data_IF_130090036037
#
_entry.id   IF_130090036037
#
_cell.length_a   1.000
_cell.length_b   1.000
_cell.length_c   1.000
_cell.angle_alpha   90.00
_cell.angle_beta   90.00
_cell.angle_gamma   90.00
#
_symmetry.space_group_name_H-M   'P 1'
#
loop_
_entity.id
_entity.type
_entity.pdbx_description
1 polymer ?
#
# COMPACT_ATOMS: atom_id res chain seq x y z
N UNK A 1 8.80 -38.84 7.00
CA UNK A 1 9.58 -38.92 9.12
C UNK A 1 9.40 -38.02 9.46
N UNK A 2 8.64 -37.04 9.84
CA UNK A 2 8.66 -35.88 10.51
C UNK A 2 7.44 -35.70 11.80
N UNK A 3 8.56 -36.88 12.92
CA UNK A 3 8.03 -36.58 13.99
C UNK A 3 9.44 -36.00 15.39
N UNK A 4 9.32 -34.58 15.20
CA UNK A 4 9.49 -33.98 16.31
C UNK A 4 9.58 -32.12 16.43
N UNK A 5 8.57 -32.04 16.85
CA UNK A 5 8.66 -30.73 16.87
C UNK A 5 8.45 -30.81 18.77
N UNK A 6 9.20 -30.22 19.04
CA UNK A 6 9.26 -30.36 20.49
C UNK A 6 8.73 -28.31 20.72
N UNK A 7 7.31 -28.80 21.46
CA UNK A 7 6.35 -27.77 21.56
C UNK A 7 7.12 -27.37 23.00
N UNK A 8 7.42 -25.81 23.50
CA UNK A 8 7.67 -25.76 24.48
C UNK A 8 6.86 -25.82 25.86
N UNK A 9 7.06 -26.50 26.78
CA UNK A 9 6.07 -26.87 27.65
C UNK A 9 6.10 -25.78 29.19
N UNK A 10 5.66 -24.38 28.49
CA UNK A 10 4.97 -23.10 29.54
C UNK A 10 4.22 -22.06 28.99
N UNK A 11 3.23 -22.81 28.51
CA UNK A 11 1.80 -21.87 27.95
C UNK A 11 1.43 -21.64 29.37
N UNK A 12 0.87 -20.13 29.80
CA UNK A 12 0.00 -20.21 30.71
C UNK A 12 -1.38 -20.39 30.93
N UNK A 13 -2.19 -20.47 31.70
CA UNK A 13 -3.41 -21.07 31.26
C UNK A 13 -4.11 -20.02 29.87
N UNK A 14 -3.52 -18.73 30.91
CA UNK A 14 -4.23 -17.28 30.29
C UNK A 14 -3.55 -16.94 28.88
N UNK A 15 -2.76 -17.37 28.17
CA UNK A 15 -1.86 -17.41 26.79
C UNK A 15 -3.26 -18.54 26.29
N UNK A 16 -3.72 -20.08 26.61
CA UNK A 16 -4.11 -20.89 25.88
C UNK A 16 -5.55 -20.35 25.90
N UNK A 17 -6.22 -19.33 26.79
CA UNK A 17 -7.60 -19.25 26.04
C UNK A 17 -7.47 -18.29 25.49
N UNK A 18 -6.30 -16.82 25.01
CA UNK A 18 -6.35 -16.11 24.04
C UNK A 18 -6.00 -16.56 22.75
N UNK A 19 -5.24 -17.88 22.86
CA UNK A 19 -5.00 -18.65 21.14
C UNK A 19 -6.22 -19.27 21.07
N UNK A 20 -7.15 -19.58 21.51
CA UNK A 20 -8.75 -20.35 21.50
C UNK A 20 -9.78 -19.10 21.31
N UNK A 21 -9.32 -18.23 21.68
CA UNK A 21 -10.57 -16.62 21.42
C UNK A 21 -9.97 -16.12 20.32
N UNK A 22 -8.75 -16.30 19.58
CA UNK A 22 -8.29 -16.09 18.55
C UNK A 22 -8.64 -16.91 17.45
N UNK A 23 -8.20 -18.45 17.76
CA UNK A 23 -8.87 -19.40 16.41
C UNK A 23 -10.46 -19.52 16.21
N UNK A 24 -11.06 -18.91 17.62
CA UNK A 24 -12.43 -18.86 17.24
C UNK A 24 -13.22 -17.12 16.61
N UNK A 25 -12.35 -16.18 16.47
CA UNK A 25 -12.76 -15.42 15.95
C UNK A 25 -11.84 -15.55 14.42
N UNK A 26 -10.76 -15.89 13.95
CA UNK A 26 -10.79 -16.66 12.79
C UNK A 26 -11.63 -17.51 12.59
N UNK A 27 -12.31 -18.40 12.78
CA UNK A 27 -13.34 -19.33 12.63
C UNK A 27 -13.96 -18.92 11.86
N UNK A 28 -14.60 -17.85 12.95
CA UNK A 28 -16.02 -16.85 12.28
C UNK A 28 -16.09 -16.28 11.33
N UNK A 29 -14.22 -14.85 11.02
CA UNK A 29 -14.15 -14.64 9.95
C UNK A 29 -14.06 -15.33 8.36
N UNK A 30 -13.76 -16.84 8.75
CA UNK A 30 -13.77 -17.48 7.06
C UNK A 30 -15.44 -17.81 7.15
N UNK A 31 -16.51 -18.06 8.07
CA UNK A 31 -17.76 -18.63 7.80
C UNK A 31 -18.33 -17.04 7.58
N UNK A 32 -18.10 -15.87 7.93
CA UNK A 32 -18.79 -14.47 7.30
C UNK A 32 -18.29 -14.20 6.00
N UNK A 33 -16.81 -14.79 6.04
CA UNK A 33 -16.36 -14.48 4.72
C UNK A 33 -16.72 -15.33 3.70
N UNK A 34 -17.25 -16.88 3.95
CA UNK A 34 -18.21 -17.98 3.02
C UNK A 34 -19.47 -17.24 2.97
N UNK A 35 -20.23 -17.11 4.09
CA UNK A 35 -21.61 -16.72 4.47
C UNK A 35 -21.73 -15.14 3.11
N UNK A 36 -20.91 -14.21 3.15
CA UNK A 36 -20.93 -13.25 2.35
C UNK A 36 -20.43 -13.43 0.77
N UNK A 37 -19.72 -14.69 0.60
CA UNK A 37 -19.24 -14.83 -0.72
C UNK A 37 -20.16 -16.08 -1.27
N UNK A 38 -21.09 -16.27 -0.41
CA UNK A 38 -22.33 -17.58 -1.14
C UNK A 38 -23.65 -16.52 -1.13
N UNK A 39 -23.71 -15.75 -0.34
CA UNK A 39 -24.94 -14.07 -0.71
C UNK A 39 -24.81 -13.81 -1.77
N UNK A 40 -23.63 -13.70 -2.25
CA UNK A 40 -23.00 -12.78 -3.44
C UNK A 40 -23.11 -13.78 -4.97
N UNK A 41 -23.28 -14.85 -4.67
CA UNK A 41 -23.68 -15.74 -6.14
C UNK A 41 -25.17 -15.15 -6.21
N UNK A 42 -25.72 -14.64 -5.38
CA UNK A 42 -27.29 -14.28 -5.75
C UNK A 42 -27.39 -13.01 -5.88
N UNK A 43 -26.85 -12.25 -5.65
CA UNK A 43 -27.18 -10.73 -5.99
C UNK A 43 -26.40 -9.75 -6.67
N UNK A 44 -26.49 -9.21 -7.73
CA UNK A 44 -25.66 -8.45 -8.40
C UNK A 44 -24.89 -6.98 -7.11
N UNK A 45 -23.62 -7.20 -7.09
CA UNK A 45 -23.03 -6.69 -6.36
C UNK A 45 -21.70 -7.15 -5.94
N UNK A 46 -21.13 -7.28 -7.15
CA UNK A 46 -19.53 -7.48 -6.82
C UNK A 46 -18.32 -6.59 -6.61
N UNK A 47 -18.86 -5.40 -6.61
CA UNK A 47 -18.20 -4.34 -6.34
C UNK A 47 -17.83 -4.08 -4.90
N UNK A 48 -18.29 -4.44 -3.88
CA UNK A 48 -18.99 -4.55 -2.25
C UNK A 48 -18.04 -5.73 -1.64
N UNK A 49 -18.07 -6.70 -2.28
CA UNK A 49 -17.68 -7.64 -1.38
C UNK A 49 -15.84 -8.00 -1.31
N UNK A 50 -15.42 -7.42 -2.24
CA UNK A 50 -13.93 -7.51 -2.04
C UNK A 50 -13.59 -6.37 -0.94
N UNK A 51 -14.08 -5.21 -1.06
CA UNK A 51 -13.80 -4.24 -0.20
C UNK A 51 -14.42 -4.38 1.48
N UNK A 52 -15.58 -5.65 1.12
CA UNK A 52 -16.22 -5.78 2.78
C UNK A 52 -15.13 -7.06 3.02
N UNK A 53 -14.46 -7.89 2.06
CA UNK A 53 -13.72 -8.56 2.88
C UNK A 53 -12.18 -8.24 2.90
N UNK A 54 -11.90 -7.27 2.68
CA UNK A 54 -10.28 -6.51 2.85
C UNK A 54 -10.78 -5.49 4.34
N UNK A 55 -11.90 -5.13 4.43
CA UNK A 55 -12.46 -4.24 5.87
C UNK A 55 -12.34 -5.55 6.72
N UNK A 56 -12.82 -6.64 6.40
CA UNK A 56 -13.08 -7.79 7.51
C UNK A 56 -11.77 -8.25 8.28
N UNK A 57 -11.10 -8.45 7.13
CA UNK A 57 -9.79 -9.76 7.52
C UNK A 57 -8.71 -8.03 8.45
N UNK A 58 -9.35 -6.83 8.61
CA UNK A 58 -8.56 -6.21 9.28
C UNK A 58 -9.20 -5.58 10.41
N UNK A 59 -10.31 -6.17 10.75
CA UNK A 59 -10.67 -6.05 12.29
C UNK A 59 -10.45 -7.04 13.23
N UNK A 60 -9.59 -7.67 13.21
CA UNK A 60 -9.13 -8.42 14.04
C UNK A 60 -7.85 -8.56 15.31
N UNK A 61 -7.68 -6.93 15.42
CA UNK A 61 -7.15 -6.70 16.52
C UNK A 61 -8.03 -6.08 17.65
N UNK A 62 -8.54 -6.65 18.91
CA UNK A 62 -8.33 -6.44 20.01
C UNK A 62 -10.36 -5.59 19.79
N UNK A 63 -11.03 -5.68 18.43
CA UNK A 63 -12.40 -4.91 18.47
C UNK A 63 -12.08 -3.75 18.29
N UNK A 64 -10.96 -2.68 17.92
CA UNK A 64 -10.71 -2.14 17.40
C UNK A 64 -10.78 -1.29 15.57
N UNK A 65 -11.54 -0.85 14.86
CA UNK A 65 -11.35 -0.60 13.66
C UNK A 65 -9.86 0.33 13.58
N UNK A 66 -8.82 -0.36 12.97
CA UNK A 66 -8.16 0.58 12.65
C UNK A 66 -7.61 1.48 10.92
N UNK A 67 -8.21 0.73 9.99
CA UNK A 67 -8.31 1.09 8.96
C UNK A 67 -9.83 1.69 8.47
N UNK A 68 -9.52 2.55 8.24
CA UNK A 68 -11.37 3.22 7.64
C UNK A 68 -11.23 2.34 5.98
N UNK A 69 -9.97 2.51 5.10
CA UNK A 69 -9.84 1.71 3.59
C UNK A 69 -8.71 0.61 3.75
N UNK A 70 -9.69 -0.95 3.97
CA UNK A 70 -8.84 -1.93 3.72
C UNK A 70 -7.36 -1.43 2.95
N UNK A 71 -6.32 -2.39 3.09
CA UNK A 71 -5.40 -2.58 1.96
C UNK A 71 -5.41 -3.02 0.78
N UNK A 72 -5.28 -2.31 -0.37
CA UNK A 72 -5.60 -2.32 -1.78
C UNK A 72 -4.40 -2.53 -2.49
N UNK A 73 -3.92 -2.50 -4.00
CA UNK A 73 -3.07 -2.12 -4.85
C UNK A 73 -2.91 -0.85 -5.42
N UNK A 74 -1.86 -0.15 -5.64
CA UNK A 74 -2.01 0.72 -6.36
C UNK A 74 -1.04 0.89 -7.40
N UNK A 75 -1.19 1.76 -8.16
CA UNK A 75 -0.45 1.77 -9.60
C UNK A 75 -0.08 2.93 -10.01
N UNK A 76 -0.77 3.96 -9.87
CA UNK A 76 -0.33 5.53 -10.17
C UNK A 76 0.20 6.72 -8.36
N UNK A 77 0.19 7.84 -9.54
CA UNK A 77 0.66 8.86 -8.52
C UNK A 77 0.31 10.10 -8.49
N UNK A 78 -0.01 10.94 -8.10
CA UNK A 78 -0.57 12.38 -8.69
C UNK A 78 0.77 12.77 -9.48
N UNK A 79 0.19 13.60 -10.82
CA UNK A 79 1.27 14.03 -11.73
C UNK A 79 2.60 14.78 -10.43
N UNK A 80 3.83 15.07 -11.04
CA UNK A 80 4.56 15.99 -10.63
C UNK A 80 5.15 17.10 -11.65
N UNK A 81 5.50 17.97 -11.64
CA UNK A 81 5.85 19.15 -12.02
C UNK A 81 6.57 19.00 -13.57
N UNK A 82 7.55 18.27 -13.07
CA UNK A 82 8.29 17.94 -14.48
C UNK A 82 7.47 17.04 -15.82
N UNK A 83 6.23 16.19 -14.90
CA UNK A 83 4.59 15.17 -16.03
C UNK A 83 4.04 16.16 -16.94
N UNK A 84 4.08 17.47 -16.01
CA UNK A 84 2.91 18.34 -16.34
C UNK A 84 3.15 19.68 -17.44
N UNK A 85 4.75 19.84 -16.75
CA UNK A 85 5.57 21.18 -17.82
C UNK A 85 5.98 20.28 -19.05
N UNK A 86 6.08 19.20 -19.42
CA UNK A 86 7.11 18.27 -20.77
C UNK A 86 6.66 19.11 -21.80
N UNK A 87 7.39 20.25 -22.00
CA UNK A 87 7.27 20.92 -23.47
C UNK A 87 7.26 19.83 -24.96
N UNK A 88 7.91 19.09 -24.51
CA UNK A 88 8.06 17.90 -25.60
C UNK A 88 7.14 17.59 -26.14
N UNK A 89 6.76 17.84 -27.41
CA UNK A 89 5.24 17.16 -28.22
C UNK A 89 5.10 15.68 -27.77
N UNK A 90 6.15 14.56 -28.15
CA UNK A 90 6.54 13.57 -28.32
C UNK A 90 6.38 12.97 -26.99
N UNK A 91 7.73 12.65 -25.71
CA UNK A 91 7.61 12.34 -25.26
C UNK A 91 6.72 12.74 -23.60
N UNK A 92 6.00 14.07 -23.92
CA UNK A 92 5.02 14.54 -22.74
C UNK A 92 3.31 13.77 -23.13
N UNK A 93 3.18 13.45 -24.57
CA UNK A 93 2.29 12.30 -24.97
C UNK A 93 2.38 11.12 -24.02
N UNK A 94 3.51 11.02 -24.12
CA UNK A 94 3.48 9.22 -23.62
C UNK A 94 3.52 8.84 -21.99
N UNK A 95 4.46 10.36 -21.54
CA UNK A 95 3.88 10.52 -20.03
C UNK A 95 2.83 10.38 -19.57
N UNK A 96 2.38 11.71 -20.29
CA UNK A 96 0.44 11.85 -19.86
C UNK A 96 -0.47 11.06 -19.73
N UNK A 97 -0.38 9.99 -20.80
CA UNK A 97 -0.96 8.63 -21.31
C UNK A 97 -0.66 8.05 -20.44
N UNK A 98 0.39 7.74 -20.36
CA UNK A 98 0.89 6.94 -19.15
C UNK A 98 0.32 6.89 -17.82
N UNK A 99 0.40 7.85 -17.21
CA UNK A 99 0.03 8.67 -15.86
C UNK A 99 -1.43 8.32 -15.71
N UNK A 100 -2.29 9.10 -16.68
CA UNK A 100 -4.07 9.15 -16.64
C UNK A 100 -4.23 7.49 -16.99
N UNK A 101 -3.42 6.62 -18.24
CA UNK A 101 -4.09 5.44 -18.59
C UNK A 101 -3.65 4.23 -16.92
N UNK A 102 -2.49 4.61 -15.84
CA UNK A 102 -2.56 3.90 -14.60
C UNK A 102 -3.68 4.03 -13.72
N UNK A 103 -3.71 5.82 -13.42
CA UNK A 103 -4.90 6.35 -12.89
C UNK A 103 -6.33 5.75 -13.30
N UNK A 104 -6.63 5.93 -14.31
CA UNK A 104 -7.88 5.30 -14.73
C UNK A 104 -8.13 3.80 -14.85
N UNK A 105 -7.14 2.74 -14.85
CA UNK A 105 -7.09 1.51 -14.47
C UNK A 105 -6.74 0.89 -13.32
N UNK A 106 -6.53 2.18 -12.32
CA UNK A 106 -6.50 1.81 -10.82
C UNK A 106 -8.04 2.03 -10.49
N UNK A 107 -9.09 3.12 -10.87
CA UNK A 107 -10.14 3.43 -10.54
C UNK A 107 -10.82 2.39 -11.17
N UNK A 108 -10.80 1.71 -12.27
CA UNK A 108 -11.30 0.61 -13.17
C UNK A 108 -10.96 -0.56 -12.70
N UNK A 109 -10.74 -0.99 -11.49
CA UNK A 109 -9.63 -1.65 -10.84
C UNK A 109 -10.44 -2.86 -9.77
N UNK A 110 -10.92 -3.82 -10.43
CA UNK A 110 -11.93 -4.66 -9.64
C UNK A 110 -11.67 -6.20 -9.52
N UNK A 111 -11.91 -6.70 -8.02
CA UNK A 111 -11.92 -7.93 -8.03
C UNK A 111 -12.24 -8.74 -9.10
N UNK A 112 -11.75 -10.04 -9.49
CA UNK A 112 -11.72 -10.82 -10.22
C UNK A 112 -12.38 -12.33 -9.68
N UNK A 113 -11.74 -12.34 -8.50
CA UNK A 113 -11.94 -13.52 -7.52
C UNK A 113 -11.25 -13.61 -6.07
N UNK A 114 -11.92 -13.67 -5.62
CA UNK A 114 -11.01 -14.23 -4.13
C UNK A 114 -11.76 -15.14 -3.19
N UNK A 115 -10.03 -15.59 -2.73
CA UNK A 115 -10.09 -16.84 -2.04
C UNK A 115 -9.46 -16.76 -0.40
N UNK A 116 -10.20 -17.54 0.36
CA UNK A 116 -9.59 -17.63 1.36
C UNK A 116 -9.93 -19.35 2.08
N UNK A 117 -8.70 -19.52 2.58
CA UNK A 117 -8.46 -20.75 3.03
C UNK A 117 -7.60 -20.91 4.51
N UNK A 118 -7.60 -21.62 5.23
CA UNK A 118 -6.91 -22.04 6.29
C UNK A 118 -5.38 -22.47 5.68
N UNK A 119 -4.77 -21.64 6.49
CA UNK A 119 -2.94 -22.16 5.80
C UNK A 119 -2.29 -22.64 7.47
N UNK A 120 -1.89 -23.60 7.77
CA UNK A 120 -1.46 -23.94 8.78
C UNK A 120 -2.23 -23.18 10.45
N UNK A 121 -1.36 -22.25 10.90
CA UNK A 121 -2.30 -21.35 12.12
C UNK A 121 -2.70 -19.80 11.63
N UNK A 122 -2.72 -19.64 10.27
CA UNK A 122 -3.21 -18.30 9.70
C UNK A 122 -4.05 -18.84 8.73
N UNK A 123 -5.10 -17.64 8.20
CA UNK A 123 -5.88 -17.67 7.10
C UNK A 123 -5.02 -17.02 5.82
N UNK A 124 -4.69 -17.40 4.85
CA UNK A 124 -5.08 -16.54 3.65
C UNK A 124 -5.92 -16.11 3.29
N UNK A 125 -5.73 -15.20 2.36
CA UNK A 125 -6.83 -14.22 1.93
C UNK A 125 -6.28 -14.51 0.44
N UNK A 126 -6.69 -14.66 -0.87
CA UNK A 126 -6.08 -14.91 -2.16
C UNK A 126 -7.08 -13.55 -2.63
N UNK A 127 -6.65 -12.49 -3.68
CA UNK A 127 -7.59 -11.74 -3.98
C UNK A 127 -6.64 -11.45 -5.76
N UNK A 128 -7.30 -11.99 -6.80
CA UNK A 128 -6.67 -11.63 -8.01
C UNK A 128 -8.18 -10.40 -8.59
N UNK A 129 -6.95 -9.24 -9.09
CA UNK A 129 -7.47 -8.51 -9.62
C UNK A 129 -7.85 -8.02 -11.07
N UNK A 130 -8.89 -7.79 -12.12
CA UNK A 130 -8.49 -7.00 -12.95
C UNK A 130 -8.68 -6.28 -13.52
N UNK A 131 -7.81 -5.21 -14.43
CA UNK A 131 -7.74 -3.96 -14.99
C UNK A 131 -7.22 -3.85 -16.34
N UNK A 132 -7.29 -2.72 -16.64
CA UNK A 132 -6.67 -2.48 -18.27
C UNK A 132 -5.05 -2.52 -17.99
N UNK A 133 -3.92 -2.50 -18.96
CA UNK A 133 -2.85 -2.41 -18.84
C UNK A 133 -1.51 -3.21 -17.62
N UNK A 134 -2.36 -4.01 -16.49
CA UNK A 134 -0.97 -4.83 -15.75
C UNK A 134 -2.01 -6.08 -15.85
N UNK A 135 -1.65 -7.19 -15.57
CA UNK A 135 -1.90 -8.43 -16.00
C UNK A 135 -1.49 -9.03 -14.72
N UNK A 136 -1.92 -10.55 -13.91
CA UNK A 136 -1.03 -11.41 -13.21
C UNK A 136 -1.22 -10.34 -11.42
N UNK A 137 -2.50 -9.91 -11.62
CA UNK A 137 -2.58 -9.04 -10.28
C UNK A 137 -3.20 -9.73 -9.23
N UNK A 138 -2.42 -10.17 -8.63
CA UNK A 138 -2.63 -10.56 -7.19
C UNK A 138 -2.19 -10.00 -5.83
N UNK A 139 -2.97 -10.04 -5.02
CA UNK A 139 -2.33 -9.40 -3.62
C UNK A 139 -2.72 -10.71 -2.63
N UNK A 140 -2.26 -11.31 -1.64
CA UNK A 140 -2.11 -12.44 -0.88
C UNK A 140 -2.06 -11.62 0.33
N UNK A 141 -2.88 -12.25 1.67
CA UNK A 141 -2.82 -11.86 3.03
C UNK A 141 -2.59 -13.23 3.73
N UNK A 142 -1.87 -12.60 4.52
CA UNK A 142 -1.81 -14.26 6.10
C UNK A 142 -1.99 -13.33 7.15
N UNK A 143 -2.83 -14.06 7.77
CA UNK A 143 -3.32 -13.04 8.87
C UNK A 143 -3.53 -14.14 9.68
N UNK A 144 -2.25 -13.61 11.13
CA UNK A 144 -2.16 -14.55 12.51
C UNK A 144 -2.98 -14.11 13.37
N UNK A 145 -3.17 -15.15 14.39
CA UNK A 145 -3.45 -15.36 15.70
C UNK A 145 -3.32 -13.94 16.21
N UNK A 146 -2.28 -13.35 16.45
CA UNK A 146 -1.69 -12.45 17.31
C UNK A 146 -1.87 -10.91 16.75
N UNK A 147 -3.02 -10.94 15.11
CA UNK A 147 -3.49 -9.72 14.60
C UNK A 147 -2.27 -8.95 13.16
N UNK A 148 -1.07 -9.81 13.68
CA UNK A 148 -0.21 -9.71 12.68
C UNK A 148 -0.81 -9.95 11.38
N UNK A 149 -0.29 -9.17 9.77
CA UNK A 149 -0.80 -9.48 8.44
C UNK A 149 0.34 -9.39 7.52
N UNK A 150 0.75 -10.80 7.13
CA UNK A 150 1.91 -10.29 5.57
C UNK A 150 0.80 -10.22 4.56
N UNK A 151 1.50 -8.94 4.11
CA UNK A 151 0.85 -8.77 2.59
C UNK A 151 2.15 -8.76 1.48
N UNK A 152 1.05 -9.27 0.45
CA UNK A 152 1.83 -9.35 -0.89
C UNK A 152 1.36 -8.53 -2.02
N UNK A 153 2.11 -8.10 -2.89
CA UNK A 153 1.56 -8.07 -4.44
C UNK A 153 2.47 -8.49 -5.59
N UNK A 154 1.73 -9.15 -6.67
CA UNK A 154 2.36 -9.51 -7.56
C UNK A 154 1.70 -8.89 -9.08
N UNK A 155 2.16 -8.74 -10.05
CA UNK A 155 1.74 -7.71 -10.77
C UNK A 155 2.87 -7.69 -12.24
N UNK A 156 2.13 -7.67 -13.30
CA UNK A 156 3.30 -7.10 -14.61
C UNK A 156 2.13 -6.27 -15.55
N UNK A 157 3.14 -5.02 -15.81
CA UNK A 157 2.97 -4.28 -16.87
C UNK A 157 3.07 -4.87 -18.14
N UNK A 158 1.84 -4.83 -18.63
CA UNK A 158 1.60 -5.15 -20.26
C UNK A 158 1.95 -3.91 -21.11
N UNK A 159 2.11 -3.15 -20.55
CA UNK A 159 2.13 -1.81 -21.89
C UNK A 159 3.49 -1.17 -22.15
N UNK A 160 4.20 -0.70 -23.27
CA UNK A 160 5.37 0.02 -23.96
C UNK A 160 5.11 1.17 -23.06
N UNK A 161 3.98 1.78 -21.97
CA UNK A 161 3.92 3.05 -21.36
C UNK A 161 4.78 3.21 -19.63
N UNK A 162 5.65 3.30 -19.06
CA UNK A 162 5.76 3.58 -18.26
C UNK A 162 4.96 3.51 -16.60
N UNK A 163 5.17 2.57 -15.96
CA UNK A 163 4.36 2.47 -14.45
C UNK A 163 4.99 3.35 -13.61
N UNK A 164 4.01 4.15 -13.03
CA UNK A 164 4.37 5.23 -12.06
C UNK A 164 5.09 4.84 -10.80
N UNK A 165 4.43 3.63 -10.03
CA UNK A 165 4.21 3.05 -8.97
C UNK A 165 3.95 1.75 -8.80
N UNK A 166 4.12 0.92 -8.20
CA UNK A 166 3.29 -0.69 -8.20
C UNK A 166 3.34 -0.63 -6.61
N UNK A 167 2.71 -0.69 -5.88
CA UNK A 167 2.31 -0.70 -4.53
C UNK A 167 1.11 -0.88 -3.61
N UNK A 168 1.05 -1.35 -2.72
CA UNK A 168 -0.01 -1.04 -1.42
C UNK A 168 -0.83 0.22 -0.97
N UNK A 169 -1.66 0.58 -0.87
CA UNK A 169 -2.20 1.59 0.00
C UNK A 169 -3.38 1.48 0.91
N UNK A 170 -3.36 2.20 1.59
CA UNK A 170 -5.00 1.71 3.02
C UNK A 170 -4.87 3.47 3.62
N UNK A 171 -5.73 3.59 4.33
CA UNK A 171 -6.47 4.71 5.49
C UNK A 171 -6.38 4.43 6.47
N UNK A 172 -5.62 5.26 7.86
CA UNK A 172 -5.92 4.63 8.82
C UNK A 172 -6.86 5.36 9.27
N UNK A 173 -7.95 5.12 10.61
CA UNK A 173 -8.45 5.76 11.53
C UNK A 173 -8.13 7.09 11.65
N UNK A 174 -8.81 7.71 12.17
CA UNK A 174 -8.91 9.26 12.54
C UNK A 174 -8.56 9.12 13.92
N UNK A 175 -7.50 10.21 14.47
CA UNK A 175 -6.82 10.52 15.70
C UNK A 175 -5.76 9.44 15.59
N UNK A 176 -5.32 9.01 14.59
CA UNK A 176 -3.68 8.66 14.43
C UNK A 176 -2.62 9.40 13.58
N UNK A 177 -1.85 10.31 14.26
CA UNK A 177 -0.72 10.73 14.74
C UNK A 177 0.60 10.24 14.30
N UNK A 178 1.81 10.75 13.69
CA UNK A 178 2.92 10.69 14.20
C UNK A 178 3.76 9.79 13.57
N UNK A 179 4.99 9.73 12.93
CA UNK A 179 5.67 8.73 11.81
C UNK A 179 7.21 9.04 12.46
N UNK A 180 7.09 7.46 12.36
CA UNK A 180 8.44 6.93 12.86
C UNK A 180 9.07 5.81 11.88
N UNK A 181 10.39 6.27 11.38
CA UNK A 181 10.82 5.18 10.07
C UNK A 181 12.62 4.78 10.40
N UNK A 182 12.57 3.70 10.12
CA UNK A 182 13.93 3.57 9.16
C UNK A 182 14.09 3.24 7.69
N UNK A 183 14.53 4.16 7.36
CA UNK A 183 14.97 4.45 5.93
C UNK A 183 16.00 5.43 5.32
N UNK A 184 15.63 5.94 4.26
CA UNK A 184 16.51 7.49 3.66
C UNK A 184 15.56 8.48 4.27
N UNK A 185 16.66 9.67 4.81
CA UNK A 185 15.84 10.61 4.97
C UNK A 185 16.71 12.12 5.44
N UNK A 186 16.30 12.68 6.10
CA UNK A 186 15.23 13.21 6.55
C UNK A 186 13.95 13.80 5.93
N UNK A 187 14.55 13.91 5.11
CA UNK A 187 14.04 15.07 3.91
C UNK A 187 13.37 13.68 2.83
N UNK A 188 12.28 14.23 1.73
CA UNK A 188 11.41 13.29 0.89
C UNK A 188 12.90 12.61 -0.57
N UNK A 189 12.91 11.72 -0.79
CA UNK A 189 13.26 11.26 -1.70
C UNK A 189 13.34 10.21 -2.76
N UNK A 190 13.70 9.84 -4.06
CA UNK A 190 13.06 8.84 -4.75
C UNK A 190 14.34 8.38 -5.34
N UNK A 191 14.14 7.58 -6.53
CA UNK A 191 14.62 6.45 -6.69
C UNK A 191 16.00 7.23 -7.55
N UNK A 192 15.67 7.79 -8.00
CA UNK A 192 16.75 9.16 -8.93
C UNK A 192 16.71 10.34 -7.92
N UNK A 193 16.66 10.48 -6.73
CA UNK A 193 17.20 11.77 -5.97
C UNK A 193 17.27 11.05 -4.64
N UNK A 194 18.04 10.31 -4.27
CA UNK A 194 17.94 9.79 -2.78
C UNK A 194 19.93 9.93 -2.65
N UNK A 195 20.71 10.61 -3.01
CA UNK A 195 21.96 10.41 -2.85
C UNK A 195 22.42 11.43 -1.53
N UNK A 196 22.05 12.44 -1.18
CA UNK A 196 21.86 13.23 -0.15
C UNK A 196 20.96 12.87 1.00
N UNK A 197 20.10 11.95 1.06
CA UNK A 197 19.43 11.22 1.81
C UNK A 197 20.20 10.06 2.69
N UNK A 198 20.34 10.17 3.77
CA UNK A 198 21.15 9.34 4.63
C UNK A 198 20.24 8.28 5.24
N UNK A 199 20.74 7.23 6.01
CA UNK A 199 20.07 6.22 6.27
C UNK A 199 20.08 6.37 7.96
N UNK A 200 19.15 5.99 8.32
CA UNK A 200 18.89 6.79 9.71
C UNK A 200 17.19 6.25 9.96
N UNK A 201 16.75 6.55 11.47
CA UNK A 201 15.59 6.48 11.98
C UNK A 201 15.05 7.82 12.44
N UNK A 202 14.40 8.45 11.80
CA UNK A 202 13.52 9.16 11.66
C UNK A 202 12.21 9.59 11.98
N UNK A 203 11.82 10.63 13.27
CA UNK A 203 10.38 11.21 13.45
C UNK A 203 9.93 12.48 13.23
N UNK A 204 8.61 12.32 12.68
CA UNK A 204 7.89 13.13 12.60
C UNK A 204 6.73 13.04 13.49
N UNK A 205 6.10 14.41 13.95
CA UNK A 205 5.05 14.50 14.96
C UNK A 205 3.87 14.56 14.11
N UNK A 206 3.47 14.72 13.06
CA UNK A 206 2.39 15.06 12.38
C UNK A 206 2.97 14.68 11.15
N UNK A 207 1.59 14.03 10.23
CA UNK A 207 1.78 14.00 8.88
C UNK A 207 1.99 15.05 7.57
N UNK A 208 1.40 16.23 8.43
CA UNK A 208 2.17 18.04 7.90
C UNK A 208 3.42 18.28 8.13
N UNK A 209 4.42 17.67 9.00
CA UNK A 209 5.74 17.90 9.33
C UNK A 209 6.31 17.13 8.22
N UNK A 210 5.79 15.87 7.82
CA UNK A 210 6.69 14.62 7.33
C UNK A 210 6.45 15.19 5.33
N UNK A 211 5.16 15.76 5.32
CA UNK A 211 5.16 15.76 3.36
C UNK A 211 6.09 17.12 3.43
N UNK A 212 5.86 17.58 1.81
CA UNK A 212 6.78 18.79 1.41
C UNK A 212 5.43 19.52 0.92
N UNK A 213 5.26 21.13 1.30
CA UNK A 213 4.30 21.80 1.03
C UNK A 213 4.87 22.22 -0.68
N UNK A 214 4.26 21.72 -1.53
CA UNK A 214 4.36 22.29 -2.60
C UNK A 214 3.69 23.32 -3.45
N UNK A 215 4.26 24.69 -4.02
CA UNK A 215 3.01 25.23 -4.11
C UNK A 215 1.90 25.10 -4.78
N UNK A 216 2.50 24.02 -6.01
CA UNK A 216 1.57 23.49 -6.80
C UNK A 216 1.55 22.08 -5.90
N UNK A 217 0.11 21.64 -5.90
CA UNK A 217 0.04 20.38 -5.54
C UNK A 217 0.68 19.33 -6.38
N UNK A 218 1.45 18.09 -5.45
CA UNK A 218 2.05 17.04 -6.56
C UNK A 218 2.42 16.20 -5.93
N UNK A 219 2.30 14.87 -6.30
CA UNK A 219 3.15 13.64 -5.66
C UNK A 219 4.78 14.08 -5.01
N UNK A 220 4.39 13.81 -3.07
CA UNK A 220 5.74 14.41 -2.48
C UNK A 220 5.60 13.14 -1.31
N UNK A 221 6.53 13.46 -0.52
CA UNK A 221 6.82 12.87 0.88
C UNK A 221 7.44 11.57 0.61
N UNK A 222 7.71 10.72 -0.57
CA UNK A 222 8.23 9.77 -0.82
C UNK A 222 9.37 10.04 0.34
N UNK A 223 9.94 8.43 0.77
CA UNK A 223 10.72 7.80 0.75
C UNK A 223 11.69 6.96 0.82
N UNK A 224 12.90 6.61 0.31
CA UNK A 224 13.50 5.03 0.22
C UNK A 224 14.07 4.34 0.72
N UNK A 225 14.15 3.05 0.55
CA UNK A 225 15.10 2.57 1.54
C UNK A 225 14.60 1.91 2.70
N UNK A 226 13.15 1.55 2.71
CA UNK A 226 12.83 2.25 4.26
C UNK A 226 12.30 0.55 4.70
N UNK A 227 12.83 0.15 6.01
CA UNK A 227 13.14 -1.35 6.37
C UNK A 227 11.61 -1.30 7.46
N UNK A 228 11.38 -0.21 7.84
CA UNK A 228 10.16 -0.04 8.72
C UNK A 228 9.64 1.04 8.88
N UNK A 229 8.68 1.22 8.94
CA UNK A 229 7.70 2.59 9.20
C UNK A 229 6.67 2.13 10.32
N UNK A 230 6.32 3.28 11.42
CA UNK A 230 5.25 3.13 12.33
C UNK A 230 4.57 4.43 12.27
N UNK A 231 3.19 4.38 12.06
CA UNK A 231 2.09 5.71 11.94
C UNK A 231 0.99 5.44 12.66
N UNK A 232 1.26 6.30 13.82
CA UNK A 232 0.37 6.50 14.88
C UNK A 232 0.53 5.83 16.27
N UNK A 233 1.47 5.56 16.50
CA UNK A 233 1.89 5.26 17.89
C UNK A 233 0.83 4.12 18.23
N UNK A 234 0.17 3.71 19.57
CA UNK A 234 0.01 2.50 20.14
C UNK A 234 -1.41 1.92 19.58
N UNK A 235 -2.12 2.97 18.79
CA UNK A 235 -3.34 2.67 18.02
C UNK A 235 -3.11 2.60 16.33
N UNK A 236 -1.93 2.77 15.96
CA UNK A 236 -1.73 3.15 14.61
C UNK A 236 -0.78 1.21 14.35
N UNK A 237 -0.48 1.77 13.06
CA UNK A 237 0.32 0.65 12.49
C UNK A 237 1.96 0.21 12.36
N UNK A 238 2.79 -0.66 12.52
CA UNK A 238 4.03 -1.19 11.93
C UNK A 238 4.25 -2.05 10.67
N UNK A 239 4.86 -1.04 9.74
CA UNK A 239 5.11 -1.76 8.55
C UNK A 239 6.38 -1.83 8.54
N UNK A 240 6.68 -3.41 8.14
CA UNK A 240 8.52 -4.06 8.15
C UNK A 240 8.30 -4.57 7.02
N UNK A 241 9.68 -4.25 6.09
CA UNK A 241 9.72 -4.88 5.35
C UNK A 241 10.29 -6.60 5.53
N UNK A 242 9.69 -7.52 4.61
CA UNK A 242 9.39 -8.85 4.31
C UNK A 242 10.74 -9.13 3.65
N UNK A 243 12.30 -8.73 3.72
CA UNK A 243 13.40 -9.27 3.21
C UNK A 243 13.67 -7.75 2.44
N UNK A 244 13.06 -7.38 1.11
CA UNK A 244 13.47 -6.34 0.14
C UNK A 244 13.33 -4.95 0.83
N UNK A 245 14.09 -3.67 1.45
CA UNK A 245 13.10 -2.49 1.20
C UNK A 245 12.34 -1.87 0.55
N UNK A 246 11.38 -0.93 0.96
CA UNK A 246 10.32 -0.55 0.33
C UNK A 246 10.54 0.71 0.34
N UNK A 247 9.33 1.48 -0.70
CA UNK A 247 9.11 3.28 -0.41
C UNK A 247 7.61 3.45 0.02
N UNK A 248 7.86 4.45 0.80
CA UNK A 248 6.89 5.07 1.36
C UNK A 248 6.25 6.31 1.56
N UNK A 249 5.31 6.90 1.56
CA UNK A 249 4.72 8.28 1.92
C UNK A 249 3.31 7.92 2.19
N UNK A 250 3.23 9.20 3.45
CA UNK A 250 2.23 9.18 4.42
C UNK A 250 1.68 10.48 3.91
N UNK A 251 0.37 10.85 3.89
CA UNK A 251 -0.78 11.66 3.35
C UNK A 251 -1.71 12.46 4.61
N UNK A 252 -1.89 13.53 4.81
CA UNK A 252 -3.24 13.99 5.61
C UNK A 252 -4.65 14.17 4.56
N UNK A 253 -4.11 13.93 3.24
CA UNK A 253 -5.17 14.07 2.03
C UNK A 253 -4.75 12.90 1.22
N UNK A 254 -6.07 12.85 0.35
CA UNK A 254 -5.84 11.21 -0.41
C UNK A 254 -5.39 12.28 -1.69
N UNK A 255 -4.68 11.23 -3.02
CA UNK A 255 -4.48 11.25 -4.36
C UNK A 255 -4.81 11.88 -4.96
N UNK A 256 -6.45 12.16 -4.61
CA UNK A 256 -7.41 12.43 -5.28
C UNK A 256 -7.50 14.47 -4.93
N UNK A 257 -7.25 14.54 -3.75
CA UNK A 257 -7.19 15.83 -3.73
C UNK A 257 -5.65 16.62 -4.13
N UNK A 258 -4.90 16.04 -4.04
CA UNK A 258 -3.64 16.32 -5.00
C UNK A 258 -3.80 16.45 -6.58
N UNK A 259 -5.25 15.72 -6.69
CA UNK A 259 -5.10 16.23 -8.27
C UNK A 259 -6.02 17.64 -8.67
N UNK A 260 -7.35 17.52 -7.80
CA UNK A 260 -7.91 18.76 -8.14
C UNK A 260 -7.45 20.28 -7.62
N UNK A 261 -6.46 20.34 -6.59
CA UNK A 261 -6.22 21.55 -5.99
C UNK A 261 -4.96 22.07 -7.39
N UNK A 262 -5.31 23.66 -7.35
CA UNK A 262 -4.52 24.06 -8.02
C UNK A 262 -3.23 24.80 -7.00
N UNK A 263 -3.52 24.89 -5.90
CA UNK A 263 -2.98 25.74 -4.62
C UNK A 263 -2.89 24.51 -3.40
N UNK A 264 -1.42 24.98 -3.07
CA UNK A 264 -1.81 24.05 -1.72
C UNK A 264 -2.44 24.41 -0.49
N UNK A 265 -3.01 26.01 -0.70
CA UNK A 265 -3.88 26.24 0.46
C UNK A 265 -5.25 25.97 0.40
N UNK A 266 -5.92 24.42 -0.81
CA UNK A 266 -6.69 24.15 -1.16
C UNK A 266 -7.10 22.20 -0.67
N UNK A 267 -5.40 21.97 0.03
CA UNK A 267 -5.33 21.04 0.43
C UNK A 267 -5.58 20.84 1.85
N UNK A 268 -6.99 20.54 2.50
CA UNK A 268 -7.61 20.65 3.51
C UNK A 268 -6.81 19.06 3.68
N UNK A 269 -6.57 19.11 5.46
CA UNK A 269 -6.49 17.99 6.10
C UNK A 269 -7.72 16.82 5.80
N UNK A 270 -7.40 15.56 5.86
CA UNK A 270 -8.50 14.60 5.94
C UNK A 270 -8.75 14.06 7.39
N UNK A 271 -9.91 13.57 7.96
CA UNK A 271 -9.82 13.21 9.38
C UNK A 271 -8.64 11.33 9.02
N UNK A 272 -8.30 10.83 8.09
CA UNK A 272 -7.73 9.89 7.82
C UNK A 272 -6.64 10.26 7.41
N UNK A 273 -5.67 8.84 7.91
CA UNK A 273 -3.86 9.43 7.22
C UNK A 273 -4.36 8.48 6.03
N UNK A 274 -3.65 8.78 4.71
CA UNK A 274 -3.42 7.91 3.73
C UNK A 274 -1.59 7.63 3.67
N UNK A 275 -1.55 6.07 3.67
CA UNK A 275 -0.48 5.66 3.78
C UNK A 275 -0.48 4.63 2.65
N UNK A 276 0.70 4.76 1.75
CA UNK A 276 1.34 3.93 0.67
C UNK A 276 2.56 3.79 1.03
N UNK A 277 2.93 2.64 0.28
CA UNK A 277 3.89 1.73 0.58
C UNK A 277 4.15 0.94 -0.45
N UNK A 278 5.06 1.19 -1.36
CA UNK A 278 5.69 0.71 -2.75
C UNK A 278 6.93 -0.03 -3.09
N UNK A 279 6.72 -0.77 -3.47
CA UNK A 279 7.77 -2.16 -3.82
C UNK A 279 8.85 -1.26 -4.66
N UNK A 280 8.24 -0.25 -5.20
CA UNK A 280 9.17 1.27 -6.10
C UNK A 280 7.93 2.13 -6.83
N UNK A 281 8.95 3.13 -6.44
CA UNK A 281 8.39 4.33 -7.70
C UNK A 281 8.85 4.46 -8.73
N UNK A 282 8.62 4.62 -9.57
CA UNK A 282 9.70 5.62 -10.99
C UNK A 282 9.90 6.82 -10.76
N UNK A 283 11.21 7.30 -11.61
CA UNK A 283 12.28 8.66 -10.87
C UNK A 283 11.12 9.92 -10.87
N UNK A 284 11.74 10.76 -10.67
CA UNK A 284 10.98 12.20 -10.44
C UNK A 284 11.27 12.85 -11.83
N UNK A 285 12.98 12.44 -12.75
CA UNK A 285 13.46 13.13 -13.63
C UNK A 285 13.87 14.27 -12.95
N UNK A 286 14.22 15.38 -13.96
CA UNK A 286 14.63 16.76 -13.40
C UNK A 286 16.32 17.10 -13.72
N UNK A 287 16.47 16.22 -14.93
CA UNK A 287 18.26 16.53 -15.00
C UNK A 287 17.88 17.94 -16.13
N UNK A 288 16.96 18.15 -16.79
CA UNK A 288 16.63 18.89 -17.93
C UNK A 288 15.57 19.52 -17.38
N UNK A 289 15.13 21.08 -17.16
CA UNK A 289 13.94 21.64 -17.08
C UNK A 289 12.70 21.20 -17.68
N UNK A 290 11.62 20.99 -17.50
CA UNK A 290 10.74 20.44 -18.37
C UNK A 290 10.48 19.97 -19.40
N UNK A 291 11.25 18.91 -19.20
CA UNK A 291 11.53 17.89 -19.98
C UNK A 291 11.31 16.59 -19.26
N UNK A 292 10.51 15.62 -18.99
CA UNK A 292 10.04 14.35 -18.13
C UNK A 292 10.44 13.09 -18.75
N UNK A 293 12.37 13.70 -19.11
CA UNK A 293 12.95 11.97 -19.64
C UNK A 293 13.67 11.77 -18.12
N UNK A 294 13.08 10.52 -17.84
CA UNK A 294 13.43 9.14 -17.06
C UNK A 294 14.75 8.66 -17.66
N UNK A 295 15.97 8.35 -17.05
CA UNK A 295 17.18 7.64 -17.39
C UNK A 295 16.22 6.22 -16.95
N UNK A 296 16.99 5.66 -17.78
CA UNK A 296 16.55 3.90 -17.94
C UNK A 296 16.45 3.12 -16.39
N UNK A 297 17.59 3.36 -15.65
CA UNK A 297 17.66 2.87 -14.08
C UNK A 297 17.00 2.94 -12.96
N UNK A 298 15.90 4.07 -13.53
CA UNK A 298 14.61 5.10 -12.76
C UNK A 298 13.76 4.82 -13.17
N UNK A 299 13.13 3.91 -14.17
CA UNK A 299 11.86 3.54 -14.78
C UNK A 299 11.66 1.96 -13.91
N UNK A 300 10.44 2.16 -13.98
CA UNK A 300 9.95 0.53 -13.15
C UNK A 300 10.13 -0.27 -14.57
N UNK A 301 10.45 -2.02 -14.22
CA UNK A 301 10.75 -2.64 -15.48
C UNK A 301 9.56 -3.13 -16.29
N UNK A 302 9.47 -2.81 -17.49
CA UNK A 302 8.42 -3.30 -18.14
C UNK A 302 8.20 -4.94 -18.68
N UNK A 303 6.82 -5.33 -18.68
CA UNK A 303 7.08 -6.76 -19.15
C UNK A 303 7.42 -7.92 -18.02
N UNK A 304 8.06 -7.08 -17.11
CA UNK A 304 8.82 -8.53 -16.25
C UNK A 304 7.35 -8.46 -15.33
N UNK A 305 7.92 -9.58 -14.22
CA UNK A 305 6.91 -9.75 -12.96
C UNK A 305 7.26 -8.87 -12.43
N UNK A 306 6.57 -8.03 -11.22
CA UNK A 306 6.96 -7.29 -10.10
C UNK A 306 6.54 -7.87 -8.69
N UNK A 307 6.95 -8.12 -7.76
CA UNK A 307 6.63 -8.30 -6.36
C UNK A 307 6.97 -7.57 -5.38
N UNK A 308 6.35 -7.31 -4.57
CA UNK A 308 6.80 -6.81 -3.06
C UNK A 308 5.89 -7.93 -2.10
N UNK A 309 6.68 -7.48 -0.57
CA UNK A 309 5.95 -8.13 0.21
C UNK A 309 6.09 -7.31 1.90
N UNK A 310 5.23 -7.06 2.52
CA UNK A 310 5.52 -6.33 3.99
C UNK A 310 5.19 -6.99 5.09
N UNK A 311 5.07 -7.14 6.15
CA UNK A 311 4.19 -7.53 7.33
C UNK A 311 3.77 -6.40 7.93
N UNK A 312 2.53 -6.44 8.35
CA UNK A 312 1.60 -5.44 9.13
C UNK A 312 1.23 -6.26 10.80
N UNK A 313 1.91 -4.89 11.67
CA UNK A 313 1.27 -5.18 13.12
C UNK A 313 0.77 -4.08 13.41
N UNK A 314 -0.52 -4.56 13.94
CA UNK A 314 -1.91 -3.31 14.98
C UNK A 314 -1.65 -3.05 15.97
#
# INVERSE_FOLDING_TARGET
DFSHVVVPKFLCKREIAHVHDAHRAVALLVERARGLLARQEAVEGERDGARRIAELSLRLGHGVERLERGIRPQFSRANIDNERMAQVPFEWVKTLIGLHAFDSAERMMRPASVKAEHFGSCVKLSVKWRTKYLSGIVTEYLVFPDGTVSASLTCKNITPVNLPRYGLTFELTDGVDGIEYYGKGPHENYCDRKTGARLGVYRFQSAESFIHDYLFPQENANRCDVRWLKVGGERGVTVTAAGTPFEMSVHPYTKKMLYDAAHSCELGRTPNLTVNIDGRQQGVGGDVPAIATLKKPYKIPKYKKLEMKVILSF
#
